data_IF_509995594816
#
_entry.id   IF_509995594816
#
_cell.length_a   1.000
_cell.length_b   1.000
_cell.length_c   1.000
_cell.angle_alpha   90.00
_cell.angle_beta   90.00
_cell.angle_gamma   90.00
#
_symmetry.space_group_name_H-M   'P 1'
#
loop_
_entity.id
_entity.type
_entity.pdbx_description
1 polymer ?
#
# COMPACT_ATOMS: atom_id res chain seq x y z
N UNK A 1 -10.39 -9.52 -14.59
CA UNK A 1 -9.86 -9.92 -12.83
C UNK A 1 -9.61 -8.57 -12.53
N UNK A 2 -10.02 -8.31 -11.18
CA UNK A 2 -10.05 -7.12 -10.08
C UNK A 2 -8.71 -6.50 -10.30
N UNK A 3 -8.03 -5.49 -10.78
CA UNK A 3 -6.96 -4.58 -10.79
C UNK A 3 -6.09 -4.85 -9.43
N UNK A 4 -6.86 -4.90 -8.49
CA UNK A 4 -6.72 -4.88 -6.63
C UNK A 4 -5.89 -5.90 -6.40
N UNK A 5 -6.06 -7.05 -6.96
CA UNK A 5 -5.75 -8.44 -7.13
C UNK A 5 -4.88 -8.51 -7.56
N UNK A 6 -4.32 -8.19 -9.09
CA UNK A 6 -3.27 -8.08 -10.20
C UNK A 6 -2.13 -7.60 -9.30
N UNK A 7 -2.29 -6.32 -9.03
CA UNK A 7 -1.29 -5.29 -7.85
C UNK A 7 -0.79 -6.30 -6.84
N UNK A 8 -1.79 -6.77 -6.22
CA UNK A 8 -1.99 -7.77 -4.72
C UNK A 8 -0.73 -9.24 -5.20
N UNK A 9 -0.53 -9.85 -6.40
CA UNK A 9 0.12 -10.92 -6.93
C UNK A 9 1.30 -10.46 -7.15
N UNK A 10 1.14 -9.02 -7.80
CA UNK A 10 2.63 -8.49 -8.36
C UNK A 10 3.64 -8.56 -7.33
N UNK A 11 3.10 -8.16 -6.09
CA UNK A 11 3.64 -7.68 -4.50
C UNK A 11 4.05 -9.24 -3.58
N UNK A 12 3.17 -9.95 -3.88
CA UNK A 12 3.19 -11.56 -3.37
C UNK A 12 4.21 -12.08 -4.31
N UNK A 13 4.47 -11.97 -5.50
CA UNK A 13 5.37 -12.19 -6.70
C UNK A 13 6.74 -11.69 -6.29
N UNK A 14 6.91 -10.39 -5.38
CA UNK A 14 8.25 -9.38 -5.18
C UNK A 14 8.47 -10.00 -4.17
N UNK A 15 7.94 -10.35 -2.41
CA UNK A 15 8.45 -10.73 -1.82
C UNK A 15 8.66 -12.46 -1.35
N UNK A 16 7.95 -13.09 -2.61
CA UNK A 16 8.41 -14.66 -2.86
C UNK A 16 9.74 -14.15 -3.81
N UNK A 17 10.08 -13.88 -4.38
CA UNK A 17 11.44 -13.36 -5.13
C UNK A 17 12.25 -12.69 -3.90
N UNK A 18 12.31 -12.19 -3.19
CA UNK A 18 12.90 -11.45 -1.86
C UNK A 18 13.39 -12.41 -1.39
N UNK A 19 12.63 -13.92 -0.75
CA UNK A 19 12.71 -14.66 0.28
C UNK A 19 13.80 -15.68 -0.53
N UNK A 20 13.69 -15.44 -1.74
CA UNK A 20 14.49 -16.86 -2.65
C UNK A 20 15.78 -16.16 -2.87
N UNK A 21 15.77 -15.03 -3.29
CA UNK A 21 16.95 -14.15 -2.87
C UNK A 21 18.43 -14.12 -1.94
N UNK A 22 17.37 -13.67 -0.60
CA UNK A 22 18.01 -14.40 0.65
C UNK A 22 18.08 -15.21 1.12
N UNK A 23 17.62 -16.45 0.75
CA UNK A 23 17.54 -18.19 1.25
C UNK A 23 18.75 -18.28 0.14
N UNK A 24 19.10 -17.92 -0.99
CA UNK A 24 20.24 -18.39 -1.44
C UNK A 24 21.36 -17.38 -1.22
N UNK A 25 21.65 -16.26 -0.83
CA UNK A 25 22.43 -15.78 -0.22
C UNK A 25 23.09 -16.61 1.27
N UNK A 26 21.89 -16.26 1.86
CA UNK A 26 22.11 -17.20 3.17
C UNK A 26 22.90 -18.47 3.33
N UNK A 27 22.26 -19.40 1.69
CA UNK A 27 23.09 -20.68 1.98
C UNK A 27 24.72 -20.62 1.26
N UNK A 28 24.75 -19.39 0.27
CA UNK A 28 26.21 -19.02 0.32
C UNK A 28 26.85 -18.56 0.75
N UNK A 29 26.56 -18.24 2.13
CA UNK A 29 27.32 -17.60 2.97
C UNK A 29 27.72 -18.53 3.98
N UNK A 30 26.47 -19.65 4.24
CA UNK A 30 26.04 -20.63 5.08
C UNK A 30 27.61 -21.81 4.56
N UNK A 31 27.81 -22.24 3.45
CA UNK A 31 28.44 -22.94 2.65
C UNK A 31 30.54 -22.18 2.88
N UNK A 32 30.17 -20.90 3.04
CA UNK A 32 31.49 -19.92 3.00
C UNK A 32 31.72 -20.89 4.31
N UNK A 33 31.13 -20.63 5.57
CA UNK A 33 31.38 -21.11 6.79
C UNK A 33 31.83 -22.35 7.38
N UNK A 34 31.19 -22.97 7.15
CA UNK A 34 31.36 -24.57 6.57
C UNK A 34 32.91 -24.81 6.37
N UNK A 35 33.45 -23.97 5.31
CA UNK A 35 35.04 -24.13 4.65
C UNK A 35 35.70 -23.97 5.67
N UNK A 36 35.36 -22.75 6.35
CA UNK A 36 36.63 -22.79 7.62
C UNK A 36 36.46 -23.52 9.00
N UNK A 37 35.64 -24.40 9.18
CA UNK A 37 35.17 -25.57 10.18
C UNK A 37 35.78 -26.58 9.94
N UNK A 38 36.74 -27.11 10.89
CA UNK A 38 36.66 -28.32 10.85
C UNK A 38 36.08 -29.33 11.32
N UNK A 39 34.65 -29.80 10.38
CA UNK A 39 33.73 -31.25 10.73
C UNK A 39 33.28 -31.75 9.19
N UNK A 40 33.14 -32.74 9.85
CA UNK A 40 32.71 -34.00 8.77
C UNK A 40 32.40 -33.56 7.51
N UNK A 41 31.90 -32.31 7.12
CA UNK A 41 31.95 -31.98 5.58
C UNK A 41 33.09 -31.54 4.80
N UNK A 42 34.27 -32.11 5.33
CA UNK A 42 35.76 -32.50 4.35
C UNK A 42 35.87 -33.39 3.53
N UNK A 43 35.06 -34.18 3.48
CA UNK A 43 34.53 -34.47 1.99
C UNK A 43 33.85 -34.84 1.55
N UNK A 44 33.01 -33.52 1.19
CA UNK A 44 32.31 -32.79 0.45
C UNK A 44 32.95 -31.74 -0.03
N UNK A 45 33.85 -30.93 0.94
CA UNK A 45 34.55 -30.12 0.13
C UNK A 45 35.64 -30.53 -0.29
N UNK A 46 36.05 -31.83 -0.32
CA UNK A 46 37.33 -32.46 -1.54
C UNK A 46 37.13 -32.43 -2.64
N UNK A 47 35.04 -32.88 -3.27
CA UNK A 47 35.05 -32.74 -4.18
C UNK A 47 34.32 -31.26 -4.63
N UNK A 48 34.40 -30.16 -3.47
CA UNK A 48 34.32 -29.04 -3.71
C UNK A 48 35.49 -28.15 -4.09
N UNK A 49 36.36 -28.70 -3.49
CA UNK A 49 38.12 -27.78 -4.01
C UNK A 49 38.27 -28.10 -5.28
N UNK A 50 37.65 -28.77 -6.33
CA UNK A 50 37.83 -28.54 -7.91
C UNK A 50 37.12 -27.13 -8.19
N UNK A 51 36.24 -26.66 -7.81
CA UNK A 51 35.54 -25.51 -7.50
C UNK A 51 35.92 -24.27 -7.13
N UNK A 52 37.15 -24.73 -5.75
CA UNK A 52 37.64 -23.94 -5.26
C UNK A 52 38.46 -22.51 -5.38
N UNK A 53 39.21 -22.90 -6.73
CA UNK A 53 39.90 -21.64 -7.29
C UNK A 53 38.74 -19.96 -7.77
N UNK A 54 37.95 -20.45 -8.31
CA UNK A 54 36.38 -19.78 -8.24
C UNK A 54 36.31 -19.15 -6.76
N UNK A 55 36.20 -19.77 -6.01
CA UNK A 55 35.77 -19.78 -4.25
C UNK A 55 36.16 -18.85 -3.73
N UNK A 56 37.28 -18.42 -3.73
CA UNK A 56 38.08 -17.68 -2.64
C UNK A 56 37.94 -16.13 -3.69
N UNK A 57 38.16 -16.19 -4.79
CA UNK A 57 37.78 -14.54 -5.71
C UNK A 57 36.04 -14.73 -5.67
N UNK A 58 35.39 -16.23 -5.00
CA UNK A 58 33.51 -15.26 -4.85
C UNK A 58 33.30 -14.43 -3.51
N UNK A 59 34.17 -15.15 -2.35
CA UNK A 59 34.13 -14.71 -1.29
C UNK A 59 34.35 -13.20 -0.96
N UNK A 60 35.82 -12.84 -1.46
CA UNK A 60 35.69 -11.35 -1.46
C UNK A 60 34.79 -10.34 -2.56
N UNK A 61 34.12 -11.29 -3.67
CA UNK A 61 33.30 -10.59 -4.42
C UNK A 61 31.96 -10.35 -3.17
N UNK A 62 31.66 -11.57 -2.65
CA UNK A 62 30.36 -11.66 -2.06
C UNK A 62 30.72 -10.47 -0.66
N UNK A 63 31.50 -10.20 -0.13
CA UNK A 63 31.89 -9.64 1.35
C UNK A 63 31.59 -7.73 0.53
N UNK A 64 32.17 -7.65 -0.25
CA UNK A 64 32.06 -6.51 -1.13
C UNK A 64 30.64 -5.92 -1.70
N UNK A 65 30.02 -7.41 -2.37
CA UNK A 65 28.70 -7.13 -2.84
C UNK A 65 27.44 -6.90 -2.14
N UNK A 66 27.75 -8.01 -0.84
CA UNK A 66 26.53 -8.11 0.12
C UNK A 66 26.15 -6.89 0.84
N UNK A 67 26.39 -5.81 1.33
CA UNK A 67 25.60 -4.39 1.60
C UNK A 67 24.31 -4.10 0.40
N UNK A 68 24.76 -4.23 -0.90
CA UNK A 68 23.99 -3.56 -1.87
C UNK A 68 22.90 -5.13 -2.14
N UNK A 69 23.11 -6.25 -1.98
CA UNK A 69 21.96 -7.45 -2.01
C UNK A 69 21.31 -7.15 -0.90
N UNK A 70 21.69 -7.17 0.17
CA UNK A 70 20.86 -7.21 1.71
C UNK A 70 19.95 -5.48 0.99
N UNK A 71 20.58 -4.55 0.96
CA UNK A 71 19.45 -3.60 0.68
C UNK A 71 18.64 -3.87 -0.74
N UNK A 72 18.79 -4.32 -1.74
CA UNK A 72 18.39 -4.80 -2.70
C UNK A 72 17.32 -5.67 -2.54
N UNK A 73 17.39 -6.54 -1.20
CA UNK A 73 16.34 -7.54 -1.19
C UNK A 73 15.21 -7.09 0.38
N UNK A 74 15.68 -5.81 0.61
CA UNK A 74 14.97 -4.77 1.80
C UNK A 74 14.11 -4.19 1.06
N UNK A 75 14.35 -3.64 -0.22
CA UNK A 75 13.77 -2.69 -1.07
C UNK A 75 12.62 -3.68 -1.82
N UNK A 76 13.08 -5.30 -2.31
CA UNK A 76 12.11 -5.66 -2.50
C UNK A 76 10.66 -6.14 -1.65
N UNK A 77 11.48 -5.82 -0.18
CA UNK A 77 10.61 -6.76 0.82
C UNK A 77 9.15 -5.27 0.86
N UNK A 78 10.08 -4.50 1.20
CA UNK A 78 9.46 -3.37 1.36
C UNK A 78 8.17 -3.04 0.54
N UNK A 79 8.61 -3.15 -1.10
CA UNK A 79 7.48 -2.82 -1.85
C UNK A 79 6.86 -3.98 -2.41
N UNK A 80 7.31 -5.14 -2.11
CA UNK A 80 6.43 -6.33 -2.00
C UNK A 80 5.24 -6.19 -0.96
N UNK A 81 5.77 -6.16 0.41
CA UNK A 81 4.84 -5.98 1.62
C UNK A 81 3.91 -4.94 1.52
N UNK A 82 4.40 -3.53 0.66
CA UNK A 82 3.45 -2.47 0.67
C UNK A 82 2.24 -3.01 -0.07
N UNK A 83 2.39 -3.81 -1.93
CA UNK A 83 1.73 -4.03 -2.65
C UNK A 83 0.56 -5.31 -2.02
N UNK A 84 1.34 -6.51 -1.14
CA UNK A 84 0.37 -7.26 -1.21
C UNK A 84 -0.35 -7.48 0.43
N UNK A 85 -0.04 -6.28 1.63
CA UNK A 85 -0.75 -6.50 2.64
C UNK A 85 -1.30 -5.33 2.52
N UNK A 86 -0.49 -4.28 2.27
CA UNK A 86 -0.81 -2.54 2.99
C UNK A 86 -1.97 -2.02 1.54
N UNK A 87 -1.90 -2.30 0.10
CA UNK A 87 -2.53 -2.04 -0.39
C UNK A 87 -4.37 -2.64 -0.37
N UNK A 88 -4.27 -3.87 -0.48
CA UNK A 88 -5.69 -4.57 -0.26
C UNK A 88 -6.60 -3.77 1.26
N UNK A 89 -5.72 -3.27 2.19
CA UNK A 89 -6.21 -2.82 3.40
C UNK A 89 -6.30 -1.33 3.70
N UNK A 90 -6.00 -0.39 2.60
CA UNK A 90 -6.89 0.56 2.39
C UNK A 90 -7.74 0.91 2.46
N UNK A 91 -8.58 0.31 1.42
CA UNK A 91 -10.34 0.82 1.53
C UNK A 91 -10.84 0.57 3.44
N UNK A 92 -10.18 -0.41 3.96
CA UNK A 92 -10.70 -0.80 5.09
C UNK A 92 -10.19 0.40 5.93
N UNK A 93 -8.76 0.89 5.80
CA UNK A 93 -8.20 2.15 6.64
C UNK A 93 -9.21 3.45 6.72
N UNK A 94 -9.64 3.72 5.32
CA UNK A 94 -10.11 4.80 5.29
C UNK A 94 -11.34 4.69 5.57
N UNK A 95 -12.37 3.38 5.60
CA UNK A 95 -13.58 3.38 5.80
C UNK A 95 -13.52 3.42 7.00
N UNK A 96 -12.87 2.75 8.09
CA UNK A 96 -12.34 2.87 9.35
C UNK A 96 -12.62 3.98 10.04
N UNK A 97 -11.56 5.08 9.50
CA UNK A 97 -11.36 6.35 9.72
C UNK A 97 -12.32 7.32 9.65
N UNK A 98 -12.98 6.81 8.14
CA UNK A 98 -14.53 7.95 8.38
C UNK A 98 -15.52 7.21 9.15
N UNK A 99 -15.65 6.11 9.60
CA UNK A 99 -16.79 5.51 10.47
C UNK A 99 -16.61 6.48 11.96
N UNK A 100 -14.80 6.49 12.26
CA UNK A 100 -14.77 7.17 13.30
C UNK A 100 -14.98 8.48 13.80
N UNK A 101 -14.85 9.23 12.35
CA UNK A 101 -14.84 10.34 12.21
C UNK A 101 -16.35 10.65 12.56
N UNK A 102 -16.62 10.00 11.56
CA UNK A 102 -18.94 10.37 11.76
C UNK A 102 -19.29 9.71 13.09
N UNK A 103 -18.42 8.86 14.25
CA UNK A 103 -19.01 9.18 15.72
C UNK A 103 -18.50 10.44 16.66
N UNK A 104 -17.38 11.01 15.94
CA UNK A 104 -17.17 12.03 16.61
C UNK A 104 -18.35 13.20 16.47
N UNK A 105 -18.37 13.74 15.06
CA UNK A 105 -20.06 14.63 14.78
C UNK A 105 -21.24 13.90 15.20
N UNK A 106 -21.39 12.79 15.24
CA UNK A 106 -22.11 12.50 16.09
C UNK A 106 -22.45 12.56 17.97
N UNK A 107 -21.46 13.12 18.45
CA UNK A 107 -20.48 13.34 19.95
C UNK A 107 -20.97 14.91 20.15
N UNK A 108 -20.60 15.47 18.85
CA UNK A 108 -20.96 16.96 18.45
C UNK A 108 -22.26 17.01 18.40
N UNK A 109 -22.90 16.40 18.18
CA UNK A 109 -24.53 16.42 17.91
C UNK A 109 -25.10 16.48 18.97
N UNK A 110 -24.49 15.77 20.02
CA UNK A 110 -25.51 15.27 21.29
C UNK A 110 -25.25 16.00 22.19
N UNK A 111 -23.94 17.31 22.51
CA UNK A 111 -23.66 18.21 23.19
C UNK A 111 -24.46 19.63 22.92
N UNK A 112 -23.97 19.40 21.26
CA UNK A 112 -25.05 20.57 20.49
C UNK A 112 -26.08 20.43 20.82
N UNK A 113 -27.18 19.31 20.85
CA UNK A 113 -28.96 19.16 20.90
C UNK A 113 -29.38 19.99 22.35
N UNK A 114 -28.73 20.26 23.75
CA UNK A 114 -29.67 21.50 24.01
C UNK A 114 -29.30 22.81 23.45
N UNK A 115 -28.11 23.42 23.51
CA UNK A 115 -27.89 24.66 23.03
C UNK A 115 -28.89 24.50 21.58
N UNK A 116 -29.48 23.81 20.96
CA UNK A 116 -29.88 23.90 20.01
C UNK A 116 -31.44 24.32 20.21
N UNK A 117 -32.02 23.37 21.38
CA UNK A 117 -33.25 23.46 22.08
C UNK A 117 -33.40 24.92 22.60
N UNK A 118 -32.70 25.46 22.98
CA UNK A 118 -32.54 26.96 23.75
C UNK A 118 -33.08 28.00 22.58
N UNK A 119 -31.97 27.80 21.05
CA UNK A 119 -32.14 28.88 20.12
C UNK A 119 -33.57 29.04 19.49
N UNK A 120 -34.78 27.77 19.89
CA UNK A 120 -35.93 27.59 19.85
C UNK A 120 -36.99 28.21 20.94
N UNK A 121 -36.14 28.59 22.13
CA UNK A 121 -36.77 28.89 23.25
C UNK A 121 -37.29 30.95 23.24
N UNK A 122 -36.20 31.50 22.23
CA UNK A 122 -35.70 32.60 21.90
C UNK A 122 -36.56 33.34 20.45
N UNK A 123 -36.96 32.34 19.71
CA UNK A 123 -37.46 32.65 18.53
C UNK A 123 -38.81 33.30 18.50
N UNK A 124 -39.29 34.51 18.46
CA UNK A 124 -40.40 35.57 18.36
C UNK A 124 -40.85 34.66 17.41
N UNK A 125 -42.24 33.62 17.46
CA UNK A 125 -43.45 33.18 16.83
C UNK A 125 -43.21 32.52 15.73
N UNK A 126 -42.50 32.20 14.95
CA UNK A 126 -42.30 31.42 13.80
C UNK A 126 -41.12 30.22 13.80
N UNK A 127 -41.10 29.01 14.07
CA UNK A 127 -40.52 28.21 14.27
C UNK A 127 -39.13 27.93 13.85
N UNK A 128 -38.73 28.45 12.47
CA UNK A 128 -37.29 28.39 11.86
C UNK A 128 -36.75 29.58 11.52
N UNK A 129 -36.61 29.97 12.71
CA UNK A 129 -35.55 31.39 12.80
C UNK A 129 -34.10 31.04 12.31
N UNK A 130 -33.84 31.80 11.43
CA UNK A 130 -32.23 32.31 10.52
C UNK A 130 -31.15 31.34 11.96
N UNK A 131 -31.15 31.50 13.24
CA UNK A 131 -30.49 30.63 13.96
C UNK A 131 -30.52 29.46 14.29
N UNK A 132 -32.13 29.02 14.33
CA UNK A 132 -32.25 27.86 14.57
C UNK A 132 -32.04 26.67 13.20
N UNK A 133 -32.27 27.55 11.89
CA UNK A 133 -31.73 26.59 10.66
C UNK A 133 -30.22 26.02 10.71
N UNK A 134 -29.47 26.15 11.02
CA UNK A 134 -28.13 25.60 11.37
C UNK A 134 -28.45 24.40 12.22
N UNK A 135 -29.05 24.31 13.01
CA UNK A 135 -28.82 23.01 13.35
C UNK A 135 -30.11 22.29 13.25
N UNK A 136 -30.84 22.20 11.83
CA UNK A 136 -31.78 21.27 11.55
C UNK A 136 -30.80 20.75 9.78
N UNK A 137 -30.03 21.86 9.20
CA UNK A 137 -28.43 21.12 8.60
C UNK A 137 -27.58 20.83 9.13
N UNK A 138 -27.27 20.90 9.99
CA UNK A 138 -26.26 19.41 11.08
C UNK A 138 -26.99 18.42 11.35
N UNK A 139 -28.50 18.68 11.64
CA UNK A 139 -28.85 17.43 12.12
C UNK A 139 -28.55 16.38 10.72
N UNK A 140 -29.38 17.04 9.12
CA UNK A 140 -29.05 16.22 8.54
C UNK A 140 -27.84 15.79 7.72
N UNK A 141 -26.86 16.15 8.11
CA UNK A 141 -25.80 16.11 7.87
C UNK A 141 -25.18 14.62 8.88
N UNK A 142 -25.59 15.00 10.08
CA UNK A 142 -25.14 13.68 10.72
C UNK A 142 -26.33 12.21 10.44
N UNK A 143 -26.99 12.32 10.09
CA UNK A 143 -28.17 11.66 9.34
C UNK A 143 -28.08 10.94 8.11
N UNK A 144 -27.51 11.78 7.07
CA UNK A 144 -27.28 11.39 5.53
C UNK A 144 -25.95 11.16 5.40
N UNK A 145 -24.80 11.68 6.32
CA UNK A 145 -23.53 11.29 5.99
C UNK A 145 -22.81 9.77 6.33
N UNK A 146 -23.70 8.82 7.16
CA UNK A 146 -23.44 7.71 6.66
C UNK A 146 -23.88 6.69 5.17
N UNK A 147 -25.33 7.29 4.83
CA UNK A 147 -25.56 6.58 3.49
C UNK A 147 -24.64 6.75 2.20
N UNK A 148 -24.24 8.38 2.41
CA UNK A 148 -23.16 8.87 1.38
C UNK A 148 -22.36 8.39 1.77
N UNK A 149 -21.44 7.80 2.93
CA UNK A 149 -20.30 7.20 3.02
C UNK A 149 -20.27 5.74 2.09
N UNK A 150 -21.35 5.10 2.29
CA UNK A 150 -21.43 3.74 1.63
C UNK A 150 -21.83 4.37 -0.08
N UNK A 151 -22.38 5.29 -0.24
CA UNK A 151 -22.54 5.31 -1.65
C UNK A 151 -21.23 6.08 -2.54
N UNK A 152 -20.16 6.62 -1.51
CA UNK A 152 -18.68 6.95 -1.77
C UNK A 152 -17.79 5.64 -2.10
N UNK A 153 -18.18 4.53 -1.36
CA UNK A 153 -17.24 3.22 -0.97
C UNK A 153 -17.51 2.52 -2.31
N UNK A 154 -18.72 2.55 -2.94
CA UNK A 154 -18.96 1.97 -4.22
C UNK A 154 -18.71 2.23 -5.34
N UNK A 155 -18.12 3.68 -5.03
CA UNK A 155 -18.25 4.85 -6.70
C UNK A 155 -16.60 4.89 -6.23
N UNK A 156 -15.93 4.51 -5.27
CA UNK A 156 -14.90 4.28 -4.86
C UNK A 156 -14.44 2.91 -5.37
N UNK A 157 -14.86 1.97 -4.98
CA UNK A 157 -14.70 0.66 -5.77
C UNK A 157 -14.60 0.46 -7.08
N UNK A 158 -15.90 0.98 -8.02
CA UNK A 158 -15.84 1.10 -9.20
C UNK A 158 -14.62 1.83 -10.22
N UNK A 159 -14.68 3.11 -9.17
CA UNK A 159 -13.43 4.07 -10.28
C UNK A 159 -12.25 3.27 -9.85
N UNK A 160 -11.84 2.49 -8.74
CA UNK A 160 -10.61 1.90 -8.93
C UNK A 160 -10.47 0.78 -9.82
N UNK A 161 -11.85 -0.06 -10.08
CA UNK A 161 -11.69 -0.95 -11.47
C UNK A 161 -11.32 -0.25 -12.75
N UNK A 162 -11.83 0.99 -13.23
CA UNK A 162 -11.63 1.71 -14.31
C UNK A 162 -10.47 2.41 -14.54
N UNK A 163 -9.95 3.23 -12.89
CA UNK A 163 -8.74 3.42 -13.07
C UNK A 163 -7.49 2.36 -12.96
N UNK A 164 -7.62 1.10 -12.36
CA UNK A 164 -6.39 0.47 -12.28
C UNK A 164 -6.47 -0.52 -13.05
N UNK A 165 -7.41 -0.89 -14.05
CA UNK A 165 -7.27 -1.01 -15.72
C UNK A 165 -6.61 -0.17 -16.03
N UNK A 166 -6.85 0.79 -16.66
CA UNK A 166 -6.16 1.62 -17.09
C UNK A 166 -4.27 1.73 -17.17
N UNK A 167 -4.26 1.69 -15.46
CA UNK A 167 -3.10 1.87 -15.01
C UNK A 167 -2.37 0.84 -15.08
N UNK A 168 -2.80 -0.72 -15.21
CA UNK A 168 -2.16 -1.45 -15.70
C UNK A 168 -1.80 -1.64 -16.90
N UNK A 169 -2.64 -1.02 -18.12
CA UNK A 169 -2.30 -1.12 -19.41
C UNK A 169 -1.47 0.04 -19.83
N UNK A 170 -1.39 1.23 -19.09
CA UNK A 170 -0.21 2.29 -19.42
C UNK A 170 0.85 2.10 -18.83
N UNK A 171 1.11 1.48 -17.90
CA UNK A 171 1.93 1.31 -17.04
C UNK A 171 3.44 -0.01 -17.93
N UNK A 172 2.51 -0.94 -18.33
CA UNK A 172 2.45 -2.14 -19.34
C UNK A 172 3.55 -1.77 -20.53
N UNK A 173 2.81 -0.75 -21.30
CA UNK A 173 3.46 -0.42 -22.39
C UNK A 173 4.33 0.92 -22.29
N UNK A 174 4.22 1.73 -20.80
CA UNK A 174 5.48 2.75 -20.57
C UNK A 174 6.93 1.89 -20.60
N UNK A 175 6.58 0.57 -19.46
CA UNK A 175 7.29 -0.11 -19.02
C UNK A 175 8.45 -1.23 -20.26
N UNK A 176 7.59 -1.57 -21.06
CA UNK A 176 8.33 -1.83 -22.48
C UNK A 176 8.61 -1.11 -23.51
N UNK A 177 8.02 0.09 -23.40
CA UNK A 177 9.24 1.17 -24.38
C UNK A 177 10.38 1.90 -23.28
N UNK A 178 10.41 1.95 -21.80
CA UNK A 178 11.53 2.36 -21.26
C UNK A 178 12.88 1.18 -20.91
N UNK A 179 12.20 -0.05 -21.04
CA UNK A 179 13.54 -1.12 -21.05
C UNK A 179 13.89 -1.53 -22.18
N UNK A 180 13.12 -1.15 -24.22
CA UNK A 180 13.95 -1.62 -24.96
C UNK A 180 15.35 -1.14 -25.41
N UNK A 181 15.81 -0.25 -24.52
CA UNK A 181 17.17 0.47 -24.93
C UNK A 181 17.90 0.48 -23.13
N UNK A 182 17.20 -0.25 -21.80
CA UNK A 182 17.79 -0.33 -20.83
C UNK A 182 19.55 -1.22 -20.35
N UNK A 183 20.68 0.01 -20.29
CA UNK A 183 21.59 -0.98 -19.92
C UNK A 183 21.53 -1.49 -18.50
N UNK A 184 20.95 -0.83 -17.99
CA UNK A 184 21.00 -0.90 -16.12
C UNK A 184 20.22 -2.63 -15.16
N UNK A 185 19.86 -3.28 -16.27
CA UNK A 185 19.39 -4.46 -15.90
C UNK A 185 18.65 -4.30 -14.60
N UNK A 186 18.73 -5.32 -13.14
CA UNK A 186 18.15 -5.72 -12.08
C UNK A 186 17.56 -3.96 -11.54
N UNK A 187 18.34 -3.15 -11.35
CA UNK A 187 18.44 -1.87 -10.37
C UNK A 187 17.44 -1.24 -11.20
N UNK A 188 17.29 -1.17 -12.52
CA UNK A 188 16.12 -0.37 -12.95
C UNK A 188 14.45 -1.12 -12.81
N UNK A 189 14.65 -2.43 -12.80
CA UNK A 189 13.14 -2.83 -12.28
C UNK A 189 12.82 -2.49 -10.83
N UNK A 190 13.70 -2.61 -9.98
CA UNK A 190 13.21 -1.80 -8.69
C UNK A 190 12.63 -0.98 -8.88
N UNK A 191 12.91 -0.05 -9.62
CA UNK A 191 13.05 1.45 -9.36
C UNK A 191 11.76 1.82 -10.23
N UNK A 192 11.18 0.66 -11.25
CA UNK A 192 10.23 0.92 -11.77
C UNK A 192 8.96 0.06 -10.94
N UNK A 193 9.52 -0.99 -10.18
CA UNK A 193 8.39 -1.33 -9.92
C UNK A 193 8.15 -0.30 -8.18
N UNK A 194 8.94 0.38 -7.66
CA UNK A 194 8.69 1.42 -7.04
C UNK A 194 7.93 2.41 -7.07
N UNK A 195 8.04 2.98 -8.70
CA UNK A 195 7.05 3.99 -9.25
C UNK A 195 5.56 3.25 -9.50
N UNK A 196 5.59 2.22 -10.07
CA UNK A 196 3.93 1.24 -10.08
C UNK A 196 3.54 1.02 -8.58
N UNK A 197 4.21 0.83 -7.61
CA UNK A 197 3.79 0.87 -6.34
C UNK A 197 3.11 1.99 -6.14
N UNK A 198 3.89 3.42 -6.08
CA UNK A 198 3.66 5.12 -5.82
C UNK A 198 2.36 4.91 -6.41
N UNK A 199 2.38 4.95 -7.83
CA UNK A 199 1.24 5.11 -8.54
C UNK A 199 0.14 4.20 -8.43
N UNK A 200 0.12 3.13 -7.76
CA UNK A 200 -1.14 2.33 -7.43
C UNK A 200 -1.57 2.52 -5.81
N UNK A 201 -0.87 3.16 -5.28
CA UNK A 201 -1.08 3.65 -4.09
C UNK A 201 -1.89 5.15 -3.49
N UNK A 202 -1.48 5.62 -4.96
CA UNK A 202 -1.67 7.08 -5.31
C UNK A 202 -3.48 7.00 -5.49
N UNK A 203 -3.31 5.82 -6.30
CA UNK A 203 -5.10 5.52 -7.28
C UNK A 203 -5.99 4.76 -6.21
N UNK A 204 -5.56 4.22 -5.44
CA UNK A 204 -6.26 3.05 -4.69
C UNK A 204 -6.54 4.43 -3.26
N UNK A 205 -5.72 5.40 -2.78
CA UNK A 205 -6.11 6.64 -1.81
C UNK A 205 -6.86 7.53 -2.35
N UNK A 206 -6.79 7.75 -3.77
CA UNK A 206 -8.14 8.78 -4.44
C UNK A 206 -9.15 8.42 -4.49
N UNK A 207 -8.99 7.00 -5.09
CA UNK A 207 -10.39 6.04 -5.43
C UNK A 207 -11.63 6.06 -3.66
N UNK A 208 -10.84 5.93 -2.86
CA UNK A 208 -11.41 5.30 -1.74
C UNK A 208 -11.67 6.75 -0.87
N UNK A 209 -10.68 7.73 -1.32
CA UNK A 209 -10.97 9.05 -0.45
C UNK A 209 -12.83 9.70 -1.06
N UNK A 210 -13.17 9.23 -2.15
CA UNK A 210 -14.58 9.75 -2.36
C UNK A 210 -15.69 9.14 -1.01
N UNK A 211 -15.04 8.51 -0.11
CA UNK A 211 -16.12 7.79 1.09
C UNK A 211 -16.02 9.28 1.78
N UNK A 212 -15.06 10.00 1.97
CA UNK A 212 -15.13 11.51 3.07
C UNK A 212 -15.75 12.27 1.81
N UNK A 213 -14.89 12.35 0.30
CA UNK A 213 -15.58 13.79 -0.51
C UNK A 213 -16.98 13.54 -0.52
N UNK A 214 -17.49 12.67 -1.18
CA UNK A 214 -18.90 12.49 -0.97
C UNK A 214 -19.77 13.11 -0.46
N UNK A 215 -20.11 12.95 1.25
CA UNK A 215 -20.30 13.61 2.35
C UNK A 215 -20.46 14.71 2.23
N UNK A 216 -18.89 15.22 2.33
CA UNK A 216 -18.98 16.86 2.45
C UNK A 216 -19.17 17.62 1.25
N UNK A 217 -18.99 16.91 -0.49
CA UNK A 217 -19.70 17.63 -1.17
C UNK A 217 -21.44 17.97 -1.72
N UNK A 218 -22.01 16.96 -0.99
CA UNK A 218 -23.53 16.83 -1.23
C UNK A 218 -24.05 17.58 0.47
N UNK A 219 -23.45 17.95 0.99
CA UNK A 219 -24.05 18.65 2.86
C UNK A 219 -23.59 20.06 2.70
#
# INVERSE_FOLDING_TARGET
LNPLIKMKNLGDYTMVAAETAMGAYVTAKAIEKVKDGWSVAGVFAKVANAVTSVGDALSGVLEGVSPFIIGLVLAMFILGGTLSTYLPMVPFIIWFGAAVNWLVVVGEAIIAAPLWAFTHLGSEGEGMGHKTSHGYIFLLNVMIRPALMVVGFFLGGAALIAGGTLLNQCFGIALANAQFDSVTGLFSIIFYLAIYCSMCLTLVHSCFNLILIVPDQVI
#
